data_IF_185649652218
#
_entry.id   IF_185649652218
#
_cell.length_a   1.000
_cell.length_b   1.000
_cell.length_c   1.000
_cell.angle_alpha   90.00
_cell.angle_beta   90.00
_cell.angle_gamma   90.00
#
_symmetry.space_group_name_H-M   'P 1'
#
loop_
_entity.id
_entity.type
_entity.pdbx_description
1 polymer ?
#
# COMPACT_ATOMS: atom_id res chain seq x y z
N UNK A 1 0.70 -16.37 3.68
CA UNK A 1 -0.28 -15.78 2.42
C UNK A 1 -1.72 -15.52 3.34
N UNK A 2 -1.56 -13.94 4.16
CA UNK A 2 -2.95 -13.84 4.66
C UNK A 2 -3.87 -13.95 3.24
N UNK A 3 -5.52 -15.01 4.13
CA UNK A 3 -6.82 -14.80 2.79
C UNK A 3 -7.30 -13.66 4.02
N UNK A 4 -7.59 -12.71 2.87
CA UNK A 4 -8.73 -11.57 3.85
C UNK A 4 -10.46 -12.05 3.61
N UNK A 5 -11.13 -11.44 4.50
CA UNK A 5 -12.48 -12.32 4.65
C UNK A 5 -12.98 -11.80 3.51
N UNK A 6 -14.58 -12.55 3.21
CA UNK A 6 -15.30 -11.64 2.09
C UNK A 6 -15.75 -10.43 2.16
N UNK A 7 -14.83 -9.42 3.00
CA UNK A 7 -15.35 -8.09 2.92
C UNK A 7 -13.91 -7.34 1.90
N UNK A 8 -13.89 -6.49 1.04
CA UNK A 8 -13.09 -5.77 0.00
C UNK A 8 -12.25 -5.60 0.31
N UNK A 9 -11.39 -5.44 1.80
CA UNK A 9 -10.48 -5.11 2.70
C UNK A 9 -11.03 -5.52 4.50
N UNK A 10 -9.68 -5.38 5.47
CA UNK A 10 -9.95 -5.95 6.39
C UNK A 10 -9.37 -4.42 7.37
N UNK A 11 -10.63 -3.80 7.99
CA UNK A 11 -10.44 -2.40 8.51
C UNK A 11 -10.04 -2.39 10.51
N UNK A 12 -8.88 -1.29 10.41
CA UNK A 12 -8.69 -1.35 11.88
C UNK A 12 -9.02 -0.07 11.80
N UNK A 13 -8.80 -0.19 13.74
CA UNK A 13 -9.15 1.37 14.36
C UNK A 13 -10.78 2.05 13.66
N UNK A 14 -11.73 1.85 14.10
CA UNK A 14 -12.99 2.09 13.18
C UNK A 14 -13.06 3.76 13.61
N UNK A 15 -12.57 3.84 15.18
CA UNK A 15 -12.78 5.37 15.39
C UNK A 15 -12.49 6.34 15.08
N UNK A 16 -11.49 6.10 13.91
CA UNK A 16 -10.24 6.90 13.64
C UNK A 16 -10.71 7.52 12.54
N UNK A 17 -10.09 9.07 12.83
CA UNK A 17 -10.79 10.21 12.00
C UNK A 17 -10.46 9.99 10.48
N UNK A 18 -9.30 9.67 10.02
CA UNK A 18 -7.84 9.69 9.02
C UNK A 18 -8.41 8.34 8.38
N UNK A 19 -9.31 8.38 6.82
CA UNK A 19 -9.65 7.15 6.59
C UNK A 19 -8.03 6.81 5.58
N UNK A 20 -7.39 5.72 5.64
CA UNK A 20 -5.90 5.73 5.31
C UNK A 20 -5.61 4.33 4.18
N UNK A 21 -5.90 4.03 3.39
CA UNK A 21 -5.94 2.60 2.11
C UNK A 21 -4.70 2.13 2.29
N UNK A 22 -4.23 1.07 3.14
CA UNK A 22 -2.72 0.34 3.13
C UNK A 22 -2.90 -0.84 1.75
N UNK A 23 -2.18 -0.89 1.20
CA UNK A 23 -1.72 -1.66 0.43
C UNK A 23 -1.08 -3.04 1.06
N UNK A 24 -1.04 -4.28 1.40
CA UNK A 24 -0.33 -5.51 2.09
C UNK A 24 0.47 -5.84 1.23
N UNK A 25 2.12 -5.74 1.21
CA UNK A 25 3.17 -6.88 0.69
C UNK A 25 3.73 -7.35 1.14
N UNK A 26 3.34 -7.46 2.91
CA UNK A 26 4.28 -8.32 3.63
C UNK A 26 3.94 -7.51 4.90
N UNK A 27 2.91 -6.70 4.98
CA UNK A 27 3.24 -5.03 6.29
C UNK A 27 3.38 -5.49 7.28
N UNK A 28 4.32 -4.75 8.05
CA UNK A 28 5.00 -4.92 9.76
C UNK A 28 3.68 -4.41 10.23
N UNK A 29 2.82 -5.35 11.35
CA UNK A 29 2.11 -4.40 11.98
C UNK A 29 2.60 -3.24 12.84
N UNK A 30 4.12 -3.00 12.93
CA UNK A 30 4.57 -1.52 13.35
C UNK A 30 3.98 -0.86 12.31
N UNK A 31 3.51 -0.45 11.39
CA UNK A 31 3.39 0.32 10.32
C UNK A 31 1.80 0.36 10.83
N UNK A 32 0.91 -0.49 10.98
CA UNK A 32 -0.49 -0.59 11.34
C UNK A 32 -0.13 0.46 12.96
N UNK A 33 0.35 -0.19 13.17
CA UNK A 33 0.35 0.37 15.09
C UNK A 33 0.73 2.23 14.85
N UNK A 34 1.83 2.45 14.22
CA UNK A 34 2.01 3.40 13.34
C UNK A 34 1.03 4.79 13.51
N UNK A 35 0.00 3.99 12.50
CA UNK A 35 -1.03 4.75 11.68
C UNK A 35 -2.26 4.74 12.85
N UNK A 36 -2.38 3.91 13.73
CA UNK A 36 -3.75 4.39 14.85
C UNK A 36 -3.10 5.26 15.88
N UNK A 37 -1.46 5.34 16.22
CA UNK A 37 -1.47 6.16 17.44
C UNK A 37 -1.32 7.40 16.48
N UNK A 38 -1.57 7.56 15.11
CA UNK A 38 -2.05 8.83 14.56
C UNK A 38 -3.39 8.82 13.86
N UNK A 39 -4.13 8.34 14.83
CA UNK A 39 -5.95 8.69 14.61
C UNK A 39 -6.19 8.12 13.80
N UNK A 40 -5.41 7.34 12.37
CA UNK A 40 -5.58 6.87 11.39
C UNK A 40 -6.57 5.73 11.76
N UNK A 41 -8.15 5.71 10.57
CA UNK A 41 -8.80 4.20 10.72
C UNK A 41 -7.87 3.65 9.04
N UNK A 42 -7.77 2.35 9.60
CA UNK A 42 -6.46 1.64 8.44
C UNK A 42 -7.30 0.91 7.65
N UNK A 43 -7.73 1.00 6.49
CA UNK A 43 -8.13 -0.03 5.38
C UNK A 43 -7.35 -0.58 4.84
N UNK A 44 -6.74 -2.27 5.26
CA UNK A 44 -5.38 -3.05 5.21
C UNK A 44 -6.50 -3.86 3.30
N UNK A 45 -5.49 -3.49 2.40
CA UNK A 45 -6.12 -4.34 0.74
C UNK A 45 -5.40 -5.36 0.75
N UNK A 46 -5.58 -6.15 -0.22
CA UNK A 46 -4.52 -7.19 -0.84
C UNK A 46 -3.65 -6.76 -1.18
N UNK A 47 -2.53 -7.31 -1.64
CA UNK A 47 -1.32 -6.54 -2.90
C UNK A 47 -1.52 -6.23 -4.13
N UNK A 48 -2.92 -7.18 -5.01
CA UNK A 48 -3.86 -7.23 -6.22
C UNK A 48 -5.58 -6.41 -6.16
N UNK A 49 -5.60 -5.76 -5.16
CA UNK A 49 -6.48 -5.20 -5.01
C UNK A 49 -6.50 -4.03 -6.02
N UNK A 50 -7.79 -4.07 -7.07
CA UNK A 50 -7.76 -2.84 -8.53
C UNK A 50 -7.82 -1.12 -7.22
N UNK A 51 -7.17 0.04 -7.95
CA UNK A 51 -6.48 1.15 -7.95
C UNK A 51 -8.68 1.43 -7.95
N UNK A 52 -9.25 0.89 -8.80
CA UNK A 52 -10.88 1.33 -8.46
C UNK A 52 -10.91 0.99 -7.64
N UNK A 53 -11.12 0.01 -6.96
CA UNK A 53 -11.88 -0.60 -5.99
C UNK A 53 -11.07 -0.21 -4.68
N UNK A 54 -10.09 0.35 -4.20
CA UNK A 54 -9.49 0.85 -3.14
C UNK A 54 -9.83 2.80 -3.53
N UNK A 55 -10.28 3.21 -4.28
CA UNK A 55 -10.75 4.73 -4.45
C UNK A 55 -12.31 4.55 -4.36
N UNK A 56 -12.85 3.80 -4.30
CA UNK A 56 -14.25 3.41 -3.82
C UNK A 56 -14.69 3.54 -2.76
N UNK A 57 -13.31 3.31 -1.55
CA UNK A 57 -13.81 3.19 0.01
C UNK A 57 -13.09 4.77 0.17
N UNK A 58 -13.23 5.63 -0.88
CA UNK A 58 -12.54 7.36 -0.13
C UNK A 58 -11.67 7.83 0.56
N UNK A 59 -10.35 6.90 0.39
CA UNK A 59 -9.60 7.01 1.48
C UNK A 59 -8.74 8.79 0.98
N UNK A 60 -8.40 9.07 2.36
CA UNK A 60 -7.14 10.19 2.45
C UNK A 60 -6.02 10.48 1.91
N UNK A 61 -5.56 9.22 2.12
CA UNK A 61 -4.34 8.89 0.99
C UNK A 61 -3.84 7.50 1.46
N UNK A 62 -3.06 6.87 0.68
CA UNK A 62 -2.59 5.87 0.45
C UNK A 62 -0.74 5.12 1.20
N UNK A 63 -0.86 4.27 1.76
CA UNK A 63 0.24 3.57 2.29
C UNK A 63 0.29 2.24 1.46
N UNK A 64 1.69 2.14 0.84
CA UNK A 64 2.60 1.19 0.28
C UNK A 64 3.30 0.67 1.21
N UNK A 65 2.73 -0.42 1.39
CA UNK A 65 3.82 -1.35 2.77
C UNK A 65 5.03 -1.96 2.25
N UNK A 66 5.98 -2.84 2.96
CA UNK A 66 6.94 -3.26 3.04
C UNK A 66 6.55 -4.65 2.28
N UNK A 67 7.62 -5.07 2.13
CA UNK A 67 7.10 -6.36 1.32
C UNK A 67 9.02 -7.43 1.22
N UNK A 68 8.79 -8.91 0.69
CA UNK A 68 9.72 -9.14 0.75
C UNK A 68 9.57 -9.16 -1.48
N UNK A 69 10.56 -9.70 -2.10
CA UNK A 69 10.56 -10.12 -3.13
C UNK A 69 11.43 -8.57 -4.47
N UNK A 70 11.66 -9.11 -5.75
CA UNK A 70 11.57 -8.26 -6.57
C UNK A 70 10.91 -7.25 -7.18
N UNK A 71 10.83 -5.86 -7.11
CA UNK A 71 10.13 -5.00 -7.36
C UNK A 71 9.99 -4.76 -9.33
N UNK A 72 10.43 -5.28 -9.58
CA UNK A 72 10.63 -5.24 -11.22
C UNK A 72 9.93 -6.27 -11.78
N UNK A 73 9.81 -7.81 -10.87
CA UNK A 73 8.55 -8.52 -11.34
C UNK A 73 7.12 -8.28 -11.06
N UNK A 74 7.11 -7.26 -10.76
CA UNK A 74 5.50 -6.54 -9.94
C UNK A 74 4.37 -5.81 -10.80
N UNK A 75 4.75 -6.05 -12.15
CA UNK A 75 4.22 -5.13 -12.92
C UNK A 75 2.58 -4.24 -13.05
N UNK A 76 2.30 -5.40 -13.07
CA UNK A 76 0.45 -5.18 -12.55
C UNK A 76 0.34 -4.33 -11.24
N UNK A 77 1.11 -5.02 -10.66
CA UNK A 77 0.84 -3.88 -9.05
C UNK A 77 1.50 -2.37 -9.35
N UNK A 78 2.43 -2.51 -10.11
CA UNK A 78 3.22 -0.73 -10.32
C UNK A 78 2.15 -0.42 -11.21
N UNK A 79 1.51 -0.81 -12.66
CA UNK A 79 0.06 -0.35 -13.16
C UNK A 79 -0.98 0.22 -11.85
N UNK A 80 -1.28 -0.29 -11.28
CA UNK A 80 -2.13 0.10 -10.40
C UNK A 80 -1.66 1.09 -9.48
N UNK A 81 -0.47 1.36 -8.80
CA UNK A 81 -0.02 1.60 -8.03
C UNK A 81 0.13 3.41 -9.07
N UNK A 82 0.66 3.31 -10.00
CA UNK A 82 0.50 5.01 -11.46
C UNK A 82 -1.27 5.21 -11.12
N UNK A 83 -1.99 4.26 -11.30
CA UNK A 83 -3.28 5.23 -11.17
C UNK A 83 -4.01 6.15 -9.90
N UNK A 84 -2.86 6.13 -8.96
CA UNK A 84 -3.18 6.76 -7.33
C UNK A 84 -2.17 8.48 -7.68
N UNK A 85 -1.43 8.24 -8.61
CA UNK A 85 -0.35 9.18 -8.80
C UNK A 85 -1.07 10.55 -8.96
N UNK A 86 -1.25 11.46 -8.51
CA UNK A 86 -2.26 13.08 -8.56
C UNK A 86 -3.26 13.07 -8.38
N UNK A 87 -3.89 11.71 -7.64
CA UNK A 87 -5.32 11.67 -7.14
C UNK A 87 -5.21 11.88 -5.26
N UNK A 88 -4.15 10.95 -5.00
CA UNK A 88 -3.81 10.56 -3.63
C UNK A 88 -2.80 11.03 -2.90
N UNK A 89 -2.46 11.49 -1.59
CA UNK A 89 -1.05 11.83 -1.22
C UNK A 89 -0.83 9.97 -1.02
N UNK A 90 0.42 9.32 -1.43
CA UNK A 90 1.30 8.07 -1.34
C UNK A 90 2.26 8.30 -0.60
N UNK A 91 2.40 7.55 0.61
CA UNK A 91 3.48 6.99 0.82
C UNK A 91 4.62 5.72 1.09
N UNK A 92 5.48 5.36 0.55
CA UNK A 92 5.90 3.96 0.39
C UNK A 92 7.24 3.58 1.13
N UNK A 93 7.11 2.49 1.51
CA UNK A 93 8.23 1.91 2.56
C UNK A 93 8.88 0.89 2.11
N UNK A 94 10.16 0.75 1.89
CA UNK A 94 10.87 0.11 1.34
C UNK A 94 10.08 -0.70 0.14
N UNK A 95 9.55 -2.01 -0.39
CA UNK A 95 9.51 -2.36 -1.41
C UNK A 95 7.92 -1.39 -1.59
N UNK A 96 7.34 -0.84 -0.82
CA UNK A 96 6.55 0.00 -1.33
C UNK A 96 6.99 1.33 -2.01
N UNK A 97 8.54 1.94 -1.59
CA UNK A 97 8.85 2.88 -2.14
C UNK A 97 9.44 2.71 -3.20
N UNK A 98 10.05 1.30 -3.14
CA UNK A 98 10.81 1.08 -4.99
C UNK A 98 8.86 0.95 -5.81
N UNK A 99 8.38 0.10 -5.83
CA UNK A 99 7.23 0.29 -6.64
C UNK A 99 6.59 1.53 -6.97
N UNK A 100 6.82 2.33 -6.33
CA UNK A 100 6.22 3.83 -6.35
C UNK A 100 7.54 4.40 -7.34
N UNK A 101 8.52 4.59 -7.09
CA UNK A 101 9.84 4.92 -8.23
C UNK A 101 9.24 4.64 -9.23
N UNK A 102 9.18 3.07 -9.67
CA UNK A 102 9.21 2.43 -10.85
C UNK A 102 7.78 3.08 -11.51
N UNK A 103 6.43 2.74 -10.86
CA UNK A 103 5.19 3.83 -11.40
C UNK A 103 5.74 5.07 -11.74
N UNK A 104 6.35 5.84 -10.99
CA UNK A 104 6.89 7.11 -11.60
C UNK A 104 7.85 7.10 -13.21
N UNK A 105 8.18 5.87 -13.28
CA UNK A 105 9.22 5.49 -14.17
C UNK A 105 10.56 5.72 -14.21
N UNK A 106 10.88 5.81 -12.59
CA UNK A 106 12.66 5.59 -12.38
C UNK A 106 12.60 4.29 -12.66
N UNK A 107 14.19 3.37 -12.82
CA UNK A 107 14.60 2.34 -11.98
C UNK A 107 14.83 1.95 -10.94
N UNK A 108 15.15 0.60 -11.60
CA UNK A 108 15.47 -0.04 -9.66
C UNK A 108 16.86 -0.68 -10.34
N UNK A 109 17.60 -1.60 -8.78
CA UNK A 109 19.08 -2.23 -9.43
C UNK A 109 19.13 -3.09 -7.81
N UNK A 110 19.50 -4.22 -8.57
CA UNK A 110 20.00 -4.98 -7.11
C UNK A 110 21.54 -4.55 -6.25
N UNK A 111 21.24 -4.33 -4.95
CA UNK A 111 22.47 -3.73 -4.44
C UNK A 111 23.01 -5.38 -4.57
N UNK A 112 24.73 -5.26 -4.28
CA UNK A 112 25.33 -6.31 -3.95
C UNK A 112 25.61 -6.73 -1.97
N UNK A 113 25.13 -5.93 -1.39
CA UNK A 113 24.91 -6.22 -0.27
C UNK A 113 23.40 -5.36 0.03
N UNK A 114 22.10 -5.81 0.85
CA UNK A 114 21.92 -4.88 1.52
C UNK A 114 20.18 -5.79 1.80
#
# INVERSE_FOLDING_TARGET
VCSYPSREYLQVNAGGRIPIALMDFGAKQSIINSLIQRDCKVMIFSARTSAEEILKSKPAGIILSNGPGDPAALNEIISEIKKFIGKLPIFGICLGHQLLALAANANTYKLPFG
#
